data_IF_668884158744
#
_entry.id   IF_668884158744
#
_cell.length_a   1.000
_cell.length_b   1.000
_cell.length_c   1.000
_cell.angle_alpha   90.00
_cell.angle_beta   90.00
_cell.angle_gamma   90.00
#
_symmetry.space_group_name_H-M   'P 1'
#
loop_
_entity.id
_entity.type
_entity.pdbx_description
1 polymer ?
#
# COMPACT_ATOMS: atom_id res chain seq x y z
N UNK A 1 -3.13 -10.12 -19.70
CA UNK A 1 -4.49 -9.90 -19.44
C UNK A 1 -5.24 -10.76 -20.16
N UNK A 2 -5.48 -10.83 -21.17
CA UNK A 2 -5.82 -12.04 -22.04
C UNK A 2 -5.45 -13.57 -21.21
N UNK A 3 -4.54 -13.52 -21.29
CA UNK A 3 -4.08 -15.22 -20.24
C UNK A 3 -4.67 -15.36 -19.00
N UNK A 4 -5.05 -14.05 -18.36
CA UNK A 4 -5.59 -14.15 -16.97
C UNK A 4 -7.12 -14.06 -16.73
N UNK A 5 -7.90 -13.73 -17.83
CA UNK A 5 -9.43 -13.68 -18.08
C UNK A 5 -9.87 -14.06 -18.81
N UNK A 6 -9.34 -14.67 -20.08
CA UNK A 6 -9.71 -15.23 -21.51
C UNK A 6 -10.64 -14.41 -22.35
N UNK A 7 -11.55 -14.54 -22.88
CA UNK A 7 -12.65 -14.01 -23.54
C UNK A 7 -13.38 -12.53 -22.50
N UNK A 8 -12.80 -12.65 -21.11
CA UNK A 8 -13.67 -11.38 -20.57
C UNK A 8 -12.80 -10.18 -20.77
N UNK A 9 -11.42 -10.44 -20.97
CA UNK A 9 -10.80 -9.60 -21.15
C UNK A 9 -11.20 -8.62 -22.38
N UNK A 10 -10.93 -9.78 -23.21
CA UNK A 10 -11.32 -9.38 -25.60
C UNK A 10 -12.22 -9.14 -25.81
N UNK A 11 -13.27 -9.53 -24.81
CA UNK A 11 -14.98 -8.82 -24.75
C UNK A 11 -14.71 -7.15 -24.64
N UNK A 12 -14.34 -6.98 -23.26
CA UNK A 12 -14.83 -5.71 -22.67
C UNK A 12 -13.46 -5.10 -23.73
N UNK A 13 -12.53 -4.86 -23.89
CA UNK A 13 -11.15 -4.08 -24.11
C UNK A 13 -10.64 -4.43 -25.70
N UNK A 14 -11.15 -5.36 -25.69
CA UNK A 14 -10.18 -5.63 -27.30
C UNK A 14 -9.24 -7.03 -26.95
N UNK A 15 -8.24 -7.47 -27.88
CA UNK A 15 -7.41 -8.36 -28.08
C UNK A 15 -5.66 -7.42 -28.58
N UNK A 16 -6.15 -6.20 -29.00
CA UNK A 16 -4.84 -5.27 -29.34
C UNK A 16 -4.88 -4.43 -28.63
N UNK A 17 -3.80 -3.70 -28.58
CA UNK A 17 -2.80 -2.76 -27.91
C UNK A 17 -4.16 -1.21 -28.13
N UNK A 18 -4.64 -0.41 -27.63
CA UNK A 18 -5.28 0.74 -28.12
C UNK A 18 -4.90 1.71 -27.44
N UNK A 19 -5.35 3.15 -28.21
CA UNK A 19 -4.62 4.79 -27.63
C UNK A 19 -5.27 4.75 -26.39
N UNK A 20 -6.89 4.42 -25.69
CA UNK A 20 -6.69 4.66 -24.61
C UNK A 20 -6.05 4.13 -23.32
N UNK A 21 -5.83 2.37 -23.52
CA UNK A 21 -4.52 2.11 -22.81
C UNK A 21 -3.47 2.96 -22.71
N UNK A 22 -2.87 2.75 -24.16
CA UNK A 22 -1.78 3.23 -24.07
C UNK A 22 -1.10 4.62 -23.40
N UNK A 23 -2.39 6.13 -23.46
CA UNK A 23 -2.65 7.14 -22.52
C UNK A 23 -2.67 6.97 -21.69
N UNK A 24 -3.26 6.22 -21.25
CA UNK A 24 -3.49 6.05 -19.91
C UNK A 24 -2.67 5.31 -18.73
N UNK A 25 -1.97 4.79 -19.63
CA UNK A 25 -0.66 3.99 -18.53
C UNK A 25 0.63 4.83 -18.84
N UNK A 26 0.37 5.65 -19.94
CA UNK A 26 1.68 6.80 -20.39
C UNK A 26 2.41 7.33 -18.53
N UNK A 27 3.31 7.25 -18.79
CA UNK A 27 3.95 7.88 -17.52
C UNK A 27 4.59 6.87 -16.51
N UNK A 28 4.08 5.49 -16.56
CA UNK A 28 4.38 4.24 -15.70
C UNK A 28 5.66 3.30 -15.73
N UNK A 29 6.05 3.50 -14.87
CA UNK A 29 7.82 2.54 -15.09
C UNK A 29 7.29 1.00 -15.06
N UNK A 30 8.24 0.15 -15.57
CA UNK A 30 7.70 -1.49 -15.39
C UNK A 30 7.35 -1.75 -14.34
N UNK A 31 8.09 -1.28 -13.39
CA UNK A 31 8.00 -1.71 -11.94
C UNK A 31 6.32 -1.54 -11.32
N UNK A 32 5.75 -0.13 -11.80
CA UNK A 32 4.69 0.04 -11.56
C UNK A 32 3.84 -1.04 -12.40
N UNK A 33 3.75 -1.40 -13.51
CA UNK A 33 3.36 -2.30 -14.12
C UNK A 33 3.11 -3.76 -13.80
N UNK A 34 4.26 -4.52 -13.12
CA UNK A 34 4.61 -5.58 -12.06
C UNK A 34 4.15 -5.24 -11.20
N UNK A 35 4.13 -4.29 -10.37
CA UNK A 35 3.25 -4.30 -9.46
C UNK A 35 1.99 -4.24 -9.49
N UNK A 36 0.92 -3.88 -10.05
CA UNK A 36 -0.17 -3.83 -10.56
C UNK A 36 -0.37 -5.13 -10.93
N UNK A 37 -0.21 -5.85 -12.00
CA UNK A 37 -0.29 -7.09 -12.37
C UNK A 37 -0.55 -7.67 -10.96
N UNK A 38 0.76 -8.16 -9.79
CA UNK A 38 0.50 -8.42 -9.24
C UNK A 38 -0.76 -8.47 -7.93
N UNK A 39 -1.27 -7.03 -7.66
CA UNK A 39 -2.53 -6.97 -7.43
C UNK A 39 -3.67 -7.04 -8.10
N UNK A 40 -3.43 -7.47 -9.18
CA UNK A 40 -4.73 -8.16 -9.71
C UNK A 40 -4.60 -9.43 -9.88
N UNK A 41 -3.71 -10.10 -9.40
CA UNK A 41 -3.19 -12.14 -9.22
C UNK A 41 -3.91 -12.21 -8.13
N UNK A 42 -3.27 -11.37 -6.85
CA UNK A 42 -3.62 -11.19 -5.35
C UNK A 42 -5.42 -10.83 -5.10
N UNK A 43 -5.87 -9.99 -5.90
CA UNK A 43 -6.99 -10.39 -6.08
C UNK A 43 -7.85 -11.11 -6.14
N UNK A 44 -7.37 -12.31 -6.63
CA UNK A 44 -8.55 -13.31 -7.23
C UNK A 44 -10.09 -12.94 -7.86
N UNK A 45 -9.88 -11.67 -8.22
CA UNK A 45 -11.41 -11.50 -9.02
C UNK A 45 -11.50 -11.81 -10.26
N UNK A 46 -13.10 -12.41 -10.32
CA UNK A 46 -12.89 -13.26 -11.80
C UNK A 46 -12.87 -12.28 -12.90
N UNK A 47 -13.42 -11.09 -12.25
CA UNK A 47 -13.41 -9.46 -13.91
C UNK A 47 -12.37 -8.97 -14.01
N UNK A 48 -11.76 -8.86 -15.19
CA UNK A 48 -10.44 -8.16 -15.50
C UNK A 48 -11.22 -6.03 -14.59
N UNK A 49 -10.08 -6.08 -13.95
CA UNK A 49 -10.22 -4.28 -13.59
C UNK A 49 -10.33 -3.51 -15.16
N UNK A 50 -11.21 -2.07 -14.43
CA UNK A 50 -11.20 -1.21 -15.30
C UNK A 50 -9.69 -0.69 -15.57
N UNK A 51 -9.78 0.44 -16.68
CA UNK A 51 -8.37 1.20 -16.94
C UNK A 51 -8.00 2.09 -15.59
N UNK A 52 -8.69 2.60 -14.98
CA UNK A 52 -8.34 3.77 -13.51
C UNK A 52 -8.01 2.93 -12.72
N UNK A 53 -9.14 1.79 -12.46
CA UNK A 53 -8.53 0.40 -11.12
C UNK A 53 -7.29 -0.33 -11.24
N UNK A 54 -7.04 -0.61 -12.02
CA UNK A 54 -5.64 -1.07 -12.23
C UNK A 54 -4.16 0.16 -12.56
N UNK A 55 -4.96 0.95 -13.26
CA UNK A 55 -3.62 2.29 -12.82
C UNK A 55 -3.35 2.76 -11.52
N UNK A 56 -4.10 2.53 -10.87
CA UNK A 56 -4.25 2.94 -9.40
C UNK A 56 -3.81 1.79 -8.68
N UNK A 57 -3.80 0.44 -8.85
CA UNK A 57 -3.27 -0.96 -8.53
C UNK A 57 -2.09 -0.82 -8.82
N UNK A 58 -1.35 -0.22 -9.77
CA UNK A 58 0.32 0.11 -10.57
C UNK A 58 0.76 0.78 -9.41
N UNK A 59 -0.14 2.23 -9.09
CA UNK A 59 0.67 3.24 -7.72
C UNK A 59 0.46 3.12 -6.52
N UNK A 60 0.03 1.59 -6.25
CA UNK A 60 -0.34 1.16 -4.91
C UNK A 60 0.40 0.93 -3.79
N UNK A 61 1.31 1.46 -3.78
CA UNK A 61 2.85 1.08 -3.07
C UNK A 61 4.26 2.39 -3.27
N UNK A 62 3.75 3.43 -3.92
CA UNK A 62 4.85 3.97 -4.36
C UNK A 62 4.89 5.56 -3.19
N UNK A 63 3.65 5.24 -1.78
CA UNK A 63 4.16 5.84 -0.17
C UNK A 63 5.18 5.07 0.31
N UNK A 64 5.40 3.82 0.74
CA UNK A 64 5.51 3.09 1.54
C UNK A 64 6.90 2.75 1.62
N UNK A 65 6.97 2.27 0.12
CA UNK A 65 7.56 0.80 -0.43
C UNK A 65 9.00 1.85 -0.92
N UNK A 66 8.34 3.01 -1.36
CA UNK A 66 9.22 3.62 -2.36
C UNK A 66 10.10 4.40 -0.96
N UNK A 67 9.50 4.82 -0.04
CA UNK A 67 9.95 5.35 1.82
C UNK A 67 11.13 4.46 2.06
N UNK A 68 11.06 3.12 1.70
CA UNK A 68 11.80 2.41 2.32
C UNK A 68 13.23 2.78 1.57
N UNK A 69 13.95 3.41 0.43
CA UNK A 69 15.20 3.64 -0.29
C UNK A 69 15.49 5.07 0.33
N UNK A 70 14.36 5.53 1.29
CA UNK A 70 14.73 6.80 1.50
C UNK A 70 14.46 6.80 3.57
N UNK A 71 13.88 5.91 4.03
CA UNK A 71 14.31 5.39 5.25
C UNK A 71 15.34 4.89 5.79
N UNK A 72 16.75 5.94 6.71
CA UNK A 72 17.41 5.45 6.61
C UNK A 72 17.32 4.06 7.88
N UNK A 73 17.96 2.97 8.19
CA UNK A 73 17.47 1.79 8.40
C UNK A 73 18.31 2.94 9.70
N UNK A 74 16.99 2.75 10.86
CA UNK A 74 17.07 3.86 11.95
C UNK A 74 17.94 2.58 12.75
N UNK A 75 18.85 2.79 12.84
CA UNK A 75 19.83 2.17 13.78
C UNK A 75 19.62 2.88 15.26
N UNK A 76 18.56 3.27 15.36
CA UNK A 76 18.12 3.69 16.90
C UNK A 76 18.12 2.44 17.90
N UNK A 77 19.53 2.09 18.08
CA UNK A 77 19.16 1.12 19.76
C UNK A 77 18.86 2.18 20.65
N UNK A 78 17.53 1.54 20.71
CA UNK A 78 16.61 2.40 22.07
C UNK A 78 17.42 2.18 23.59
N UNK A 79 18.26 3.06 24.00
CA UNK A 79 18.84 3.07 25.70
C UNK A 79 17.67 2.44 26.02
N UNK A 80 18.28 1.71 27.67
CA UNK A 80 17.29 0.95 28.57
C UNK A 80 17.12 2.35 28.98
N UNK A 81 17.76 3.42 29.15
CA UNK A 81 16.24 4.57 29.54
C UNK A 81 15.87 4.94 28.93
N UNK A 82 15.84 5.45 27.33
CA UNK A 82 14.65 5.57 26.60
C UNK A 82 13.33 4.48 26.77
N UNK A 83 13.99 3.15 27.04
CA UNK A 83 12.56 1.97 27.05
C UNK A 83 11.96 2.25 27.57
N UNK A 84 12.99 2.49 29.35
CA UNK A 84 11.91 3.19 31.05
C UNK A 84 11.16 3.96 30.12
N UNK A 85 11.11 5.14 29.66
CA UNK A 85 10.48 6.21 29.68
C UNK A 85 9.30 6.45 28.83
N UNK A 86 9.62 5.57 27.60
CA UNK A 86 8.83 5.24 26.43
C UNK A 86 7.18 4.41 27.57
N UNK A 87 7.47 3.26 28.33
CA UNK A 87 6.74 2.74 29.29
C UNK A 87 5.84 3.41 29.88
N UNK A 88 7.29 4.13 31.07
CA UNK A 88 6.30 5.13 31.80
C UNK A 88 5.38 6.04 31.41
N UNK A 89 5.91 6.41 29.84
CA UNK A 89 4.62 7.21 29.30
C UNK A 89 3.62 6.69 28.81
N UNK A 90 3.68 5.35 28.79
CA UNK A 90 2.28 4.44 27.94
C UNK A 90 1.85 3.40 29.34
N UNK A 91 2.49 4.32 30.25
CA UNK A 91 1.54 3.76 31.44
C UNK A 91 0.72 5.05 32.08
N UNK A 92 1.27 6.34 31.98
CA UNK A 92 0.19 7.67 32.35
C UNK A 92 -0.68 7.57 31.31
N UNK A 93 -0.36 7.29 30.47
CA UNK A 93 -1.21 7.31 29.07
C UNK A 93 -2.60 6.51 29.35
N UNK A 94 -2.29 5.18 30.11
CA UNK A 94 -3.38 3.94 30.16
C UNK A 94 -4.02 4.33 31.49
N UNK A 95 -3.19 5.24 32.65
CA UNK A 95 -4.13 5.69 33.84
C UNK A 95 -5.09 6.82 33.64
N UNK A 96 -4.72 7.32 32.52
CA UNK A 96 -5.35 8.86 32.28
C UNK A 96 -6.86 8.09 31.87
N UNK A 97 -6.25 7.26 30.55
CA UNK A 97 -7.66 6.46 29.89
C UNK A 97 -8.68 6.09 30.78
N UNK A 98 -8.12 5.20 32.01
CA UNK A 98 -8.92 4.15 32.92
C UNK A 98 -9.16 5.63 33.97
N UNK A 99 -9.26 6.60 33.69
CA UNK A 99 -9.80 7.52 35.08
C UNK A 99 -9.25 7.51 36.05
N UNK A 100 -7.52 6.50 36.86
CA UNK A 100 -7.40 6.97 37.86
C UNK A 100 -6.50 8.14 38.58
N UNK A 101 -6.63 9.26 37.67
CA UNK A 101 -6.28 10.33 37.83
C UNK A 101 -6.88 11.23 38.37
N UNK A 102 -7.11 11.38 39.53
CA UNK A 102 -8.36 12.37 40.45
C UNK A 102 -8.46 11.78 41.55
N UNK A 103 -8.55 11.74 42.77
CA UNK A 103 -8.43 11.35 43.97
C UNK A 103 -7.01 11.87 45.02
N UNK A 104 -6.40 12.83 45.39
CA UNK A 104 -5.71 13.07 46.04
C UNK A 104 -6.51 14.51 46.85
N UNK A 105 -6.84 14.41 47.80
CA UNK A 105 -7.65 15.56 48.72
C UNK A 105 -6.48 16.45 49.07
#
# INVERSE_FOLDING_TARGET
MAEMFGTKWTNHYGDEPNTTWAVGLAGLTDKHIARGLNKVIDSGSEWPPSLPTFKAMCKAGEGWQSRQSYVPRLEYEMTEADKKEFTNNIQKLRDILNGKVGEEK
#
